data_IF_274048936173
#
_entry.id   IF_274048936173
#
_cell.length_a   1.000
_cell.length_b   1.000
_cell.length_c   1.000
_cell.angle_alpha   90.00
_cell.angle_beta   90.00
_cell.angle_gamma   90.00
#
_symmetry.space_group_name_H-M   'P 1'
#
loop_
_entity.id
_entity.type
_entity.pdbx_description
1 polymer ?
#
# COMPACT_ATOMS: atom_id res chain seq x y z
N UNK A 1 4.69 -9.35 23.09
CA UNK A 1 4.23 -11.03 24.31
C UNK A 1 3.45 -11.95 23.75
N UNK A 2 3.53 -13.31 23.51
CA UNK A 2 2.76 -14.20 22.98
C UNK A 2 2.26 -14.71 24.92
N UNK A 3 0.04 -14.29 24.32
CA UNK A 3 0.14 -15.22 25.60
C UNK A 3 0.00 -16.89 25.91
N UNK A 4 0.65 -16.58 27.37
CA UNK A 4 0.54 -17.63 27.67
C UNK A 4 -0.72 -19.10 27.73
N UNK A 5 -0.36 -19.81 26.96
CA UNK A 5 -0.94 -20.85 26.48
C UNK A 5 -1.77 -22.08 27.84
N UNK A 6 -2.84 -22.10 28.10
CA UNK A 6 -3.66 -22.75 29.34
C UNK A 6 -3.24 -24.15 29.37
N UNK A 7 -3.10 -25.11 28.59
CA UNK A 7 -3.20 -26.43 28.65
C UNK A 7 -4.42 -27.22 28.37
N UNK A 8 -4.88 -26.42 27.95
CA UNK A 8 -6.71 -26.70 27.50
C UNK A 8 -6.51 -27.23 26.08
N UNK A 9 -7.53 -27.97 25.99
CA UNK A 9 -7.45 -28.80 24.08
C UNK A 9 -8.56 -27.37 23.28
N UNK A 10 -9.14 -26.85 23.92
CA UNK A 10 -10.18 -25.56 23.57
C UNK A 10 -9.78 -24.46 23.88
N UNK A 11 -10.34 -23.23 23.42
CA UNK A 11 -10.39 -21.72 23.92
C UNK A 11 -9.01 -21.48 23.21
N UNK A 12 -8.87 -20.13 22.95
CA UNK A 12 -8.08 -18.91 22.48
C UNK A 12 -6.79 -19.04 22.64
N UNK A 13 -6.79 -19.63 24.07
CA UNK A 13 -4.99 -19.89 24.45
C UNK A 13 -4.92 -21.61 24.84
N UNK A 14 -5.62 -21.98 23.94
CA UNK A 14 -5.22 -24.09 24.13
C UNK A 14 -3.88 -24.15 23.18
N UNK A 15 -3.72 -25.25 24.06
CA UNK A 15 -1.98 -26.21 23.47
C UNK A 15 -1.28 -26.25 24.89
N UNK A 16 -0.36 -26.49 24.60
CA UNK A 16 0.98 -26.82 25.64
C UNK A 16 1.44 -25.28 25.74
N UNK A 17 1.80 -24.94 27.27
CA UNK A 17 2.84 -23.98 27.65
C UNK A 17 4.22 -24.09 27.16
N UNK A 18 4.46 -23.26 26.01
CA UNK A 18 5.78 -22.86 25.50
C UNK A 18 6.53 -21.62 25.66
N UNK A 19 7.64 -21.59 26.32
CA UNK A 19 8.10 -20.27 25.81
C UNK A 19 8.54 -19.94 24.31
N UNK A 20 8.42 -18.85 24.12
CA UNK A 20 8.34 -18.78 22.46
C UNK A 20 10.05 -17.83 22.02
N UNK A 21 10.33 -18.09 21.02
CA UNK A 21 12.00 -17.43 20.97
C UNK A 21 11.68 -17.09 19.84
N UNK A 22 12.04 -15.95 20.11
CA UNK A 22 12.12 -15.12 18.82
C UNK A 22 12.74 -15.12 18.06
N UNK A 23 12.21 -15.48 16.43
CA UNK A 23 12.90 -15.85 15.22
C UNK A 23 13.78 -14.86 14.62
N UNK A 24 14.54 -14.84 14.05
CA UNK A 24 15.19 -13.71 12.86
C UNK A 24 14.70 -14.03 11.82
N UNK A 25 14.49 -12.53 11.20
CA UNK A 25 13.77 -12.05 10.17
C UNK A 25 14.54 -12.85 8.70
N UNK A 26 14.15 -13.94 8.13
CA UNK A 26 14.75 -14.70 6.92
C UNK A 26 14.59 -13.53 5.98
N UNK A 27 15.98 -13.82 4.98
CA UNK A 27 15.86 -12.71 4.00
C UNK A 27 14.94 -12.62 2.84
N UNK A 28 14.25 -13.80 2.43
CA UNK A 28 13.18 -14.59 1.43
C UNK A 28 12.19 -13.28 2.05
N UNK A 29 11.91 -13.21 3.67
CA UNK A 29 10.51 -12.15 3.85
C UNK A 29 11.05 -10.55 3.35
N UNK A 30 12.14 -10.33 3.20
CA UNK A 30 12.78 -8.79 2.79
C UNK A 30 12.39 -8.50 1.01
N UNK A 31 11.42 -9.53 0.60
CA UNK A 31 11.29 -9.70 -1.21
C UNK A 31 10.17 -8.32 -1.02
N UNK A 32 10.56 -7.43 -1.59
CA UNK A 32 9.20 -6.58 -1.70
C UNK A 32 9.72 -5.01 -1.28
N UNK A 33 10.44 -5.07 -0.49
CA UNK A 33 11.25 -3.60 0.25
C UNK A 33 11.64 -2.84 -0.54
N UNK A 34 11.04 -1.18 -0.41
CA UNK A 34 11.61 -0.46 -0.98
C UNK A 34 13.04 0.15 -0.37
N UNK A 35 14.15 0.13 -1.40
CA UNK A 35 15.28 0.93 -1.09
C UNK A 35 15.47 1.91 -1.43
N UNK A 36 16.16 2.98 -0.33
CA UNK A 36 16.54 4.38 -1.23
C UNK A 36 17.27 4.46 -2.98
N UNK A 37 17.45 3.47 -2.92
CA UNK A 37 18.49 3.27 -4.82
C UNK A 37 16.89 2.98 -5.66
N UNK A 38 15.94 2.26 -5.04
CA UNK A 38 14.87 1.93 -5.99
C UNK A 38 13.82 3.02 -5.67
N UNK A 39 13.68 3.45 -4.57
CA UNK A 39 12.83 4.90 -4.64
C UNK A 39 13.40 5.92 -5.69
N UNK A 40 14.45 6.43 -5.48
CA UNK A 40 14.92 7.32 -6.67
C UNK A 40 14.90 7.26 -7.76
N UNK A 41 15.10 6.02 -8.42
CA UNK A 41 15.11 5.50 -9.78
C UNK A 41 13.75 5.47 -10.10
N UNK A 42 12.71 5.30 -9.41
CA UNK A 42 10.71 5.55 -9.40
C UNK A 42 10.65 6.76 -9.62
N UNK A 43 11.27 7.61 -8.86
CA UNK A 43 10.72 9.46 -9.16
C UNK A 43 11.52 9.53 -10.56
N UNK A 44 12.32 9.21 -10.66
CA UNK A 44 13.12 9.54 -12.20
C UNK A 44 12.35 9.55 -13.49
N UNK A 45 11.82 7.99 -12.95
CA UNK A 45 11.13 7.26 -14.51
C UNK A 45 9.93 8.00 -14.08
N UNK A 46 9.72 8.21 -13.39
CA UNK A 46 7.99 8.97 -12.61
C UNK A 46 7.54 10.39 -13.50
N UNK A 47 8.89 11.46 -13.49
CA UNK A 47 8.91 12.32 -13.89
C UNK A 47 9.18 12.46 -15.56
N UNK A 48 10.31 11.47 -15.96
CA UNK A 48 10.24 11.37 -17.61
C UNK A 48 9.51 10.93 -18.29
N UNK A 49 8.64 10.06 -17.93
CA UNK A 49 7.36 8.67 -18.31
C UNK A 49 5.57 9.96 -17.95
N UNK A 50 6.21 10.39 -16.95
CA UNK A 50 4.49 10.98 -16.35
C UNK A 50 3.31 10.11 -16.14
N UNK A 51 2.33 10.33 -16.67
CA UNK A 51 1.03 9.89 -15.92
C UNK A 51 0.38 9.10 -17.60
N UNK A 52 0.10 8.04 -17.22
CA UNK A 52 -0.89 6.77 -18.27
C UNK A 52 -2.24 7.82 -18.41
N UNK A 53 -3.13 7.50 -19.65
CA UNK A 53 -4.30 8.30 -19.34
C UNK A 53 -5.35 7.79 -18.21
N UNK A 54 -5.62 6.72 -18.01
CA UNK A 54 -6.03 6.54 -16.84
C UNK A 54 -6.27 6.84 -15.67
N UNK A 55 -4.36 7.40 -15.11
CA UNK A 55 -4.09 7.71 -13.69
C UNK A 55 -4.57 9.35 -13.96
N UNK A 56 -4.25 10.20 -15.05
CA UNK A 56 -5.03 11.53 -15.78
C UNK A 56 -6.61 11.56 -15.37
N UNK A 57 -7.05 10.71 -16.02
CA UNK A 57 -8.40 10.98 -15.58
C UNK A 57 -8.58 10.64 -14.20
N UNK A 58 -8.48 9.86 -13.48
CA UNK A 58 -8.88 9.47 -11.90
C UNK A 58 -7.47 10.71 -11.08
N UNK A 59 -6.84 11.14 -11.30
CA UNK A 59 -6.77 12.77 -10.89
C UNK A 59 -7.56 13.81 -11.09
N UNK A 60 -8.15 14.19 -12.39
CA UNK A 60 -9.00 14.88 -12.65
C UNK A 60 -10.73 15.06 -11.64
N UNK A 61 -10.55 13.56 -11.60
CA UNK A 61 -11.62 12.75 -10.75
C UNK A 61 -11.71 13.34 -9.06
N UNK A 62 -10.51 13.55 -8.78
CA UNK A 62 -10.16 13.60 -7.25
C UNK A 62 -9.72 15.39 -7.28
N UNK A 63 -9.18 15.79 -8.08
CA UNK A 63 -9.56 17.34 -8.25
C UNK A 63 -11.11 18.03 -7.75
N UNK A 64 -11.97 16.91 -8.45
CA UNK A 64 -13.09 16.98 -8.25
C UNK A 64 -13.80 16.50 -6.92
N UNK A 65 -13.06 15.88 -6.11
CA UNK A 65 -13.95 15.51 -4.94
C UNK A 65 -14.67 14.77 -5.60
N UNK A 66 -14.74 13.20 -6.33
CA UNK A 66 -15.87 12.26 -6.56
C UNK A 66 -14.66 10.79 -6.83
N UNK A 67 -14.53 10.60 -5.29
CA UNK A 67 -13.51 9.55 -5.12
C UNK A 67 -14.43 8.43 -5.23
N UNK A 68 -15.90 8.43 -5.02
CA UNK A 68 -16.61 6.99 -5.31
C UNK A 68 -16.66 6.62 -6.73
N UNK A 69 -16.47 8.08 -7.93
CA UNK A 69 -16.27 7.38 -8.87
C UNK A 69 -14.70 7.36 -9.21
N UNK A 70 -13.74 7.92 -8.57
CA UNK A 70 -12.68 7.46 -8.88
C UNK A 70 -12.23 5.95 -8.39
N UNK A 71 -12.23 5.45 -7.54
CA UNK A 71 -12.92 4.16 -6.66
C UNK A 71 -13.12 3.66 -7.83
N UNK A 72 -14.32 3.33 -8.19
CA UNK A 72 -15.03 2.65 -9.35
C UNK A 72 -14.15 2.24 -10.83
N UNK A 73 -13.19 3.84 -11.17
CA UNK A 73 -12.67 3.69 -12.21
C UNK A 73 -11.49 2.92 -12.40
N UNK A 74 -10.48 3.36 -11.22
CA UNK A 74 -9.03 2.47 -10.73
C UNK A 74 -9.95 0.58 -10.60
N UNK A 75 -10.73 0.47 -9.40
CA UNK A 75 -10.89 -0.78 -9.87
C UNK A 75 -11.58 -1.52 -10.80
N UNK A 76 -12.45 -1.11 -12.19
CA UNK A 76 -12.85 -1.34 -13.48
C UNK A 76 -11.29 -1.65 -13.84
N UNK A 77 -10.34 -0.55 -14.00
CA UNK A 77 -8.98 -0.91 -14.60
C UNK A 77 -7.64 -1.91 -13.86
N UNK A 78 -7.74 -1.71 -12.78
CA UNK A 78 -6.60 -2.78 -11.87
C UNK A 78 -7.27 -4.29 -11.00
N UNK A 79 -8.33 -4.68 -11.73
CA UNK A 79 -9.50 -5.49 -11.25
C UNK A 79 -9.93 -5.56 -9.50
N UNK A 80 -8.99 -5.23 -8.27
CA UNK A 80 -8.86 -5.43 -6.99
C UNK A 80 -9.50 -3.83 -6.69
N UNK A 81 -10.47 -4.21 -5.13
CA UNK A 81 -10.65 -3.26 -4.94
C UNK A 81 -9.18 -2.18 -3.41
N UNK A 82 -8.25 -3.53 -3.46
CA UNK A 82 -6.87 -2.84 -2.83
C UNK A 82 -6.35 -2.24 -3.60
N UNK A 83 -6.00 -2.38 -4.74
CA UNK A 83 -5.34 -2.08 -5.52
C UNK A 83 -5.30 -0.87 -5.87
N UNK A 84 -6.84 -0.80 -6.48
CA UNK A 84 -7.71 0.33 -6.16
C UNK A 84 -7.73 1.93 -5.45
N UNK A 85 -7.58 1.57 -4.21
CA UNK A 85 -7.18 1.83 -2.96
C UNK A 85 -5.95 2.73 -2.85
N UNK A 86 -4.74 1.15 -3.18
CA UNK A 86 -3.35 2.00 -3.17
C UNK A 86 -2.82 3.37 -3.73
N UNK A 87 -4.03 2.57 -5.38
CA UNK A 87 -3.78 3.75 -6.33
C UNK A 87 -4.49 5.43 -6.24
N UNK A 88 -5.62 5.09 -5.51
CA UNK A 88 -5.73 6.42 -5.37
C UNK A 88 -4.95 7.28 -4.30
N UNK A 89 -5.00 6.45 -3.38
CA UNK A 89 -4.14 7.01 -2.28
C UNK A 89 -2.36 8.00 -2.48
N UNK A 90 -2.01 7.66 -3.71
CA UNK A 90 -0.72 7.30 -4.47
C UNK A 90 -0.70 8.60 -5.01
N UNK A 91 -2.06 8.51 -6.33
CA UNK A 91 -2.30 9.52 -6.78
C UNK A 91 -2.66 10.67 -5.99
N UNK A 92 -4.13 10.72 -4.83
CA UNK A 92 -3.73 11.79 -4.12
C UNK A 92 -2.49 12.34 -3.86
N UNK A 93 -1.57 12.06 -3.20
CA UNK A 93 -0.48 12.60 -2.54
C UNK A 93 0.43 13.13 -3.78
N UNK A 94 0.31 12.71 -5.06
CA UNK A 94 0.79 13.44 -5.67
C UNK A 94 0.04 14.91 -6.16
N UNK A 95 -1.43 14.62 -5.97
CA UNK A 95 -2.23 15.88 -6.20
C UNK A 95 -1.56 17.05 -5.38
N UNK A 96 -1.64 16.38 -4.12
CA UNK A 96 -1.24 17.54 -2.63
C UNK A 96 0.64 18.15 -3.02
N UNK A 97 1.52 17.31 -3.32
CA UNK A 97 2.36 17.56 -3.66
C UNK A 97 2.37 18.83 -4.61
N UNK A 98 1.73 18.51 -5.90
CA UNK A 98 1.61 19.41 -7.38
C UNK A 98 1.01 20.78 -6.11
N UNK A 99 0.46 21.09 -5.35
CA UNK A 99 -0.77 21.58 -4.75
C UNK A 99 0.77 23.09 -4.16
N UNK A 100 1.43 21.85 -3.53
CA UNK A 100 2.74 22.86 -2.65
C UNK A 100 3.61 23.68 -3.58
N UNK A 101 4.04 22.89 -4.60
CA UNK A 101 5.03 22.97 -5.36
C UNK A 101 4.39 24.50 -6.04
N UNK A 102 3.07 24.61 -6.20
CA UNK A 102 2.87 25.33 -7.36
C UNK A 102 2.13 26.96 -6.76
N UNK A 103 2.56 26.96 -5.04
CA UNK A 103 2.68 28.03 -4.08
C UNK A 103 3.98 28.55 -3.97
#
# INVERSE_FOLDING_TARGET
MAPARSNLRYGMNKGRPTTVIPRTVRPSNKRGVSTEKKTFVKSVIREVAGFSPYEKRVMELLRNSKDKKAKKLTKKRLGTLLRSKRKVEELSAVIVEQRRAGH
#
